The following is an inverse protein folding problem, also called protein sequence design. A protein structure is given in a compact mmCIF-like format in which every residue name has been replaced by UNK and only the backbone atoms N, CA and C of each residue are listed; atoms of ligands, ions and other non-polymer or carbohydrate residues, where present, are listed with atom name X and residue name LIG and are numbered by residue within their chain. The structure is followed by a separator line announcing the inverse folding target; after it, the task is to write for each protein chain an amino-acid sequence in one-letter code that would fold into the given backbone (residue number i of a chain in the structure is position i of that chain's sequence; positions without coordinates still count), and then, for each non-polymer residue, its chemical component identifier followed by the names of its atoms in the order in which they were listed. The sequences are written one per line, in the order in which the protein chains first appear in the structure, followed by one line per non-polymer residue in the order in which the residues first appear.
data_IF_400526153002
#
_entry.id   IF_400526153002
#
_cell.length_a   1.000
_cell.length_b   1.000
_cell.length_c   1.000
_cell.angle_alpha   90.00
_cell.angle_beta   90.00
_cell.angle_gamma   90.00
#
_symmetry.space_group_name_H-M   'P 1'
#
loop_
_entity.id
_entity.type
_entity.pdbx_description
1 polymer ?
#
# COMPACT_ATOMS: atom_id res chain seq x y z
N UNK A 1 -16.97 35.78 -4.01
CA UNK A 1 -15.20 35.60 -3.88
C UNK A 1 -15.16 35.08 -5.33
N UNK A 2 -14.27 35.38 -5.96
CA UNK A 2 -13.74 35.61 -7.16
C UNK A 2 -13.14 33.85 -7.40
N UNK A 3 -13.62 33.04 -7.53
CA UNK A 3 -13.00 31.93 -8.31
C UNK A 3 -12.12 32.16 -9.10
N UNK A 4 -10.88 31.68 -9.31
CA UNK A 4 -9.61 32.71 -9.77
C UNK A 4 -10.01 31.20 -10.88
N UNK A 5 -10.28 30.75 -11.98
CA UNK A 5 -10.07 30.07 -13.41
C UNK A 5 -8.45 29.45 -13.07
N UNK A 6 -8.08 28.29 -12.13
CA UNK A 6 -6.94 28.06 -12.76
C UNK A 6 -6.72 26.65 -13.07
N UNK A 7 -6.59 26.60 -14.30
CA UNK A 7 -6.36 24.98 -15.13
C UNK A 7 -5.90 24.30 -14.18
N UNK A 8 -5.57 23.97 -13.17
CA UNK A 8 -5.18 23.09 -12.22
C UNK A 8 -6.26 21.68 -11.56
N UNK A 9 -6.71 21.07 -12.46
CA UNK A 9 -7.51 20.12 -12.20
C UNK A 9 -6.91 18.54 -11.61
N UNK A 10 -7.10 18.19 -10.69
CA UNK A 10 -6.51 16.50 -9.84
C UNK A 10 -7.71 16.14 -9.73
N UNK A 11 -7.68 14.93 -10.81
CA UNK A 11 -8.86 13.62 -10.31
C UNK A 11 -8.67 12.28 -10.13
N UNK A 12 -8.70 11.47 -8.82
CA UNK A 12 -8.23 10.61 -8.45
C UNK A 12 -8.88 9.19 -9.47
N UNK A 13 -9.64 9.47 -10.08
CA UNK A 13 -10.30 8.58 -11.03
C UNK A 13 -9.70 8.88 -12.13
N UNK A 14 -9.24 9.60 -12.64
CA UNK A 14 -8.43 9.90 -14.03
C UNK A 14 -7.46 8.91 -14.35
N UNK A 15 -7.20 8.26 -15.38
CA UNK A 15 -6.40 7.62 -15.69
C UNK A 15 -4.78 8.42 -16.00
N UNK A 16 -5.17 8.98 -17.22
CA UNK A 16 -3.87 10.21 -17.65
C UNK A 16 -3.00 11.06 -16.26
N UNK A 17 -4.27 11.18 -15.26
CA UNK A 17 -3.42 11.77 -14.41
C UNK A 17 -3.04 10.90 -13.31
N UNK A 18 -3.65 9.43 -13.48
CA UNK A 18 -2.90 8.47 -12.79
C UNK A 18 -1.50 8.09 -12.98
N UNK A 19 -1.39 8.15 -14.36
CA UNK A 19 -0.59 7.65 -14.56
C UNK A 19 0.81 8.47 -14.77
N UNK A 20 0.72 9.68 -14.74
CA UNK A 20 2.06 10.74 -14.46
C UNK A 20 1.29 11.99 -13.55
N UNK A 21 1.44 11.17 -12.04
CA UNK A 21 0.10 12.44 -11.48
C UNK A 21 1.21 13.60 -10.47
N UNK A 22 2.59 13.86 -11.39
CA UNK A 22 3.47 14.37 -10.23
C UNK A 22 3.90 15.60 -10.87
N UNK A 23 3.84 16.04 -12.18
CA UNK A 23 3.59 17.29 -12.81
C UNK A 23 2.14 18.05 -12.19
N UNK A 24 0.85 17.70 -11.57
CA UNK A 24 -0.21 18.13 -11.06
C UNK A 24 0.32 18.46 -9.77
N UNK A 25 0.43 17.17 -9.00
CA UNK A 25 0.81 17.39 -7.67
C UNK A 25 1.91 18.45 -7.13
N UNK A 26 2.80 18.49 -8.18
CA UNK A 26 3.91 19.49 -8.10
C UNK A 26 3.12 20.94 -8.27
N UNK A 27 2.61 21.36 -8.86
CA UNK A 27 1.64 22.35 -8.93
C UNK A 27 0.51 22.64 -7.99
N UNK A 28 -0.30 21.39 -7.44
CA UNK A 28 -0.56 21.68 -6.07
C UNK A 28 0.33 21.57 -5.00
N UNK A 29 1.51 21.77 -5.33
CA UNK A 29 2.30 22.06 -3.41
C UNK A 29 2.77 23.20 -3.74
N UNK A 30 2.71 23.84 -4.90
CA UNK A 30 3.25 25.62 -5.39
C UNK A 30 2.21 26.32 -5.47
N UNK A 31 1.26 26.31 -6.09
CA UNK A 31 0.15 26.75 -6.25
C UNK A 31 -1.16 26.67 -5.52
N UNK A 32 -1.52 25.85 -5.18
CA UNK A 32 -2.92 25.29 -4.49
C UNK A 32 -2.00 24.44 -3.57
N UNK A 33 -1.61 24.48 -1.97
CA UNK A 33 -1.67 23.22 -1.10
C UNK A 33 -2.29 22.94 -0.34
N UNK A 34 -3.71 23.52 -0.36
CA UNK A 34 -5.36 23.30 -0.20
C UNK A 34 -6.22 23.10 -1.24
N UNK A 35 -6.04 22.13 -1.92
CA UNK A 35 -7.06 21.44 -3.24
C UNK A 35 -8.47 21.57 -2.79
N UNK A 36 -9.43 21.83 -3.61
CA UNK A 36 -10.95 21.55 -3.98
C UNK A 36 -11.33 20.94 -5.02
N UNK A 37 -11.95 20.14 -5.09
CA UNK A 37 -12.64 19.30 -6.15
C UNK A 37 -14.09 19.50 -5.97
N UNK A 38 -14.94 20.01 -6.89
CA UNK A 38 -16.38 20.07 -6.87
C UNK A 38 -17.24 19.16 -7.86
N UNK A 39 -16.36 17.99 -8.53
CA UNK A 39 -17.24 17.24 -9.07
C UNK A 39 -17.22 15.98 -7.97
N UNK A 40 -15.97 15.59 -7.22
CA UNK A 40 -16.12 14.72 -6.40
C UNK A 40 -16.33 15.05 -5.01
N UNK A 41 -17.05 16.32 -4.68
CA UNK A 41 -16.38 17.15 -3.36
C UNK A 41 -15.70 16.47 -1.92
N UNK A 42 -14.90 16.58 -2.70
CA UNK A 42 -13.21 16.92 -1.63
C UNK A 42 -12.26 17.72 -1.52
N UNK A 43 -11.64 17.83 -0.27
CA UNK A 43 -10.84 18.91 -0.25
C UNK A 43 -8.92 17.80 -0.68
N UNK A 44 -7.75 18.11 -0.73
CA UNK A 44 -6.82 17.54 -0.65
C UNK A 44 -5.40 18.48 -0.26
N UNK A 45 -4.73 17.41 0.81
CA UNK A 45 -3.34 18.39 0.91
C UNK A 45 -2.34 17.48 0.86
N UNK A 46 -1.07 18.67 -0.16
CA UNK A 46 -0.30 18.12 -0.72
C UNK A 46 0.70 17.89 -0.47
N UNK A 47 1.03 18.99 0.44
CA UNK A 47 3.12 19.38 1.18
C UNK A 47 3.28 18.15 2.22
N UNK A 48 4.27 17.43 2.08
CA UNK A 48 4.72 17.25 3.31
C UNK A 48 4.05 17.20 4.89
N UNK A 49 4.58 18.20 5.09
CA UNK A 49 4.32 18.95 6.61
C UNK A 49 2.55 18.26 6.91
N UNK A 50 1.86 19.02 6.13
CA UNK A 50 0.34 19.25 6.18
C UNK A 50 0.16 18.17 6.41
N UNK A 51 0.02 16.96 5.13
CA UNK A 51 -0.14 15.78 5.41
C UNK A 51 0.69 14.74 6.38
N UNK A 52 1.57 14.93 6.83
CA UNK A 52 2.16 14.71 8.16
C UNK A 52 1.45 14.87 9.24
N UNK A 53 1.38 15.99 9.19
CA UNK A 53 0.23 16.91 10.79
C UNK A 53 -1.38 16.21 11.00
N UNK A 54 -1.92 16.15 9.65
CA UNK A 54 -2.76 15.85 9.10
C UNK A 54 -3.25 14.54 9.77
N UNK A 55 -1.69 13.18 9.64
CA UNK A 55 -1.51 11.99 9.79
C UNK A 55 -1.72 11.45 11.03
N UNK A 56 -1.43 12.46 12.04
CA UNK A 56 -1.19 12.49 13.27
C UNK A 56 -2.56 12.55 14.52
N UNK A 57 -3.05 13.71 13.60
CA UNK A 57 -4.42 14.26 13.89
C UNK A 57 -5.74 13.46 14.02
N UNK A 58 -5.56 12.37 14.32
CA UNK A 58 -6.75 11.56 13.94
C UNK A 58 -8.21 11.78 14.88
N UNK A 59 -7.99 12.56 15.65
CA UNK A 59 -9.07 13.20 16.07
C UNK A 59 -9.85 14.01 15.74
N UNK A 60 -9.71 14.64 14.41
CA UNK A 60 -10.20 15.64 13.56
C UNK A 60 -10.09 14.66 11.95
N UNK A 61 -8.92 14.56 12.09
CA UNK A 61 -8.84 13.25 10.66
C UNK A 61 -8.86 11.81 11.00
N UNK A 62 -10.26 11.65 11.22
CA UNK A 62 -10.92 9.97 11.71
C UNK A 62 -10.46 9.35 10.44
N UNK A 63 -10.24 7.85 11.07
CA UNK A 63 -10.64 6.91 9.39
C UNK A 63 -11.55 6.25 9.40
N UNK A 64 -12.69 6.06 10.40
CA UNK A 64 -13.78 4.96 11.32
C UNK A 64 -14.87 5.62 10.18
N UNK A 65 -15.15 6.17 9.23
CA UNK A 65 -15.77 6.73 8.54
C UNK A 65 -15.22 6.35 6.66
N UNK A 66 -14.35 5.64 6.90
CA UNK A 66 -13.16 5.16 5.50
C UNK A 66 -11.82 5.70 5.28
N UNK A 67 -10.98 5.22 4.47
CA UNK A 67 -9.89 5.88 3.90
C UNK A 67 -9.64 5.83 2.45
N UNK A 68 -10.36 5.28 1.97
CA UNK A 68 -10.91 5.73 0.38
C UNK A 68 -11.82 6.71 -0.04
N UNK A 69 -11.43 7.98 -0.90
CA UNK A 69 -13.13 8.51 -1.07
C UNK A 69 -14.29 7.93 -1.62
N UNK A 70 -14.40 7.00 -2.03
CA UNK A 70 -15.84 6.70 -2.21
C UNK A 70 -16.07 5.75 -1.17
N UNK A 71 -15.53 4.98 -0.31
CA UNK A 71 -15.95 4.91 0.61
C UNK A 71 -16.50 5.75 1.00
N UNK A 72 -15.98 6.77 1.98
CA UNK A 72 -16.51 7.67 3.11
C UNK A 72 -17.73 8.52 1.90
N UNK A 73 -17.92 8.85 0.63
CA UNK A 73 -18.65 9.11 -0.30
C UNK A 73 -19.75 8.49 0.21
N UNK A 74 -19.91 7.29 -0.15
CA UNK A 74 -20.91 6.08 -0.18
C UNK A 74 -21.58 6.29 1.35
N UNK A 75 -21.23 6.41 2.35
CA UNK A 75 -21.72 6.46 3.83
C UNK A 75 -22.05 5.44 4.53
N UNK A 76 -21.78 4.31 3.90
CA UNK A 76 -21.59 2.70 4.17
C UNK A 76 -21.01 2.83 5.75
N UNK A 77 -21.88 1.66 6.26
CA UNK A 77 -21.34 1.14 7.85
C UNK A 77 -20.35 0.45 7.61
N UNK A 78 -19.41 0.63 8.10
CA UNK A 78 -17.95 -0.32 7.77
C UNK A 78 -18.08 -1.28 9.45
N UNK A 79 -18.20 -2.51 8.80
CA UNK A 79 -18.29 -3.68 9.57
C UNK A 79 -16.96 -3.37 11.00
N UNK A 80 -17.05 -3.82 11.87
CA UNK A 80 -16.04 -4.29 13.22
C UNK A 80 -14.90 -5.20 12.74
N UNK A 81 -13.64 -4.89 12.91
CA UNK A 81 -12.51 -5.97 12.77
C UNK A 81 -11.61 -5.14 11.50
N UNK A 82 -11.99 -4.02 11.00
CA UNK A 82 -10.65 -3.74 9.96
C UNK A 82 -10.08 -2.75 10.54
N UNK A 83 -8.79 -2.73 10.95
CA UNK A 83 -8.01 -1.68 11.97
C UNK A 83 -8.08 -0.55 10.95
N UNK A 84 -7.87 -0.46 9.99
CA UNK A 84 -7.71 0.76 8.82
C UNK A 84 -9.17 1.60 8.87
N UNK A 85 -10.34 1.10 9.38
CA UNK A 85 -11.54 1.75 9.49
C UNK A 85 -11.27 2.33 11.27
N UNK A 86 -10.41 1.90 11.66
CA UNK A 86 -11.17 2.34 13.22
C UNK A 86 -9.97 3.15 13.40
N UNK A 87 -10.46 4.33 14.63
CA UNK A 87 -9.65 4.91 15.37
C UNK A 87 -10.25 4.69 16.86
N UNK A 88 -9.42 5.73 17.83
CA UNK A 88 -9.15 5.11 19.41
C UNK A 88 -10.19 5.47 19.78
N UNK A 89 -11.07 4.69 21.19
CA UNK A 89 -9.98 3.51 21.32
C UNK A 89 -9.72 2.46 21.14
N UNK A 90 -10.48 1.86 19.86
CA UNK A 90 -10.28 0.82 19.75
C UNK A 90 -9.32 0.13 18.78
N UNK A 91 -9.21 1.38 17.64
CA UNK A 91 -7.66 0.95 17.31
C UNK A 91 -6.74 0.62 17.68
N UNK A 92 -6.74 1.01 19.17
CA UNK A 92 -5.29 0.53 20.13
C UNK A 92 -5.20 -0.35 20.75
N UNK A 93 -6.23 -1.13 20.56
CA UNK A 93 -6.89 -2.61 21.20
C UNK A 93 -6.36 -3.30 20.77
N UNK A 94 -6.84 -3.01 18.81
CA UNK A 94 -6.64 -4.07 17.87
C UNK A 94 -5.45 -4.00 17.53
N UNK A 95 -4.77 -2.73 17.17
CA UNK A 95 -3.21 -2.37 17.31
C UNK A 95 -2.23 -3.33 17.77
N UNK A 96 -2.42 -3.35 19.15
CA UNK A 96 -1.64 -4.03 19.83
C UNK A 96 -1.66 -5.61 20.07
N UNK A 97 -3.05 -5.64 19.41
CA UNK A 97 -2.78 -7.17 19.41
C UNK A 97 -2.18 -7.67 17.99
N UNK A 98 -2.50 -7.19 16.80
CA UNK A 98 -1.84 -7.48 15.79
C UNK A 98 -0.42 -7.03 15.31
N UNK A 99 0.03 -6.12 16.05
CA UNK A 99 1.74 -5.90 16.45
C UNK A 99 2.20 -6.96 16.97
N UNK A 100 1.54 -7.60 17.45
CA UNK A 100 2.57 -8.64 18.37
C UNK A 100 3.10 -10.09 17.31
N UNK A 101 2.26 -9.95 16.28
CA UNK A 101 2.47 -10.74 14.96
C UNK A 101 3.73 -10.59 13.99
N UNK A 102 3.19 -8.96 13.84
CA UNK A 102 4.82 -8.30 13.11
C UNK A 102 5.95 -7.64 13.66
N UNK A 103 6.74 -8.76 14.77
CA UNK A 103 7.78 -8.09 15.53
C UNK A 103 9.05 -8.15 14.46
N UNK A 104 9.74 -7.16 14.80
CA UNK A 104 11.48 -6.84 13.80
C UNK A 104 11.75 -8.56 14.08
N UNK A 105 11.59 -9.16 14.98
CA UNK A 105 12.37 -10.39 15.16
C UNK A 105 11.59 -11.64 14.00
N UNK A 106 10.33 -12.02 14.16
CA UNK A 106 9.30 -12.65 13.50
C UNK A 106 9.79 -12.34 12.03
N UNK A 107 9.83 -11.06 11.52
CA UNK A 107 9.79 -10.85 9.89
C UNK A 107 11.33 -11.07 9.74
N UNK A 108 12.33 -10.69 10.06
CA UNK A 108 13.56 -10.89 10.39
C UNK A 108 14.06 -12.50 9.94
N UNK A 109 13.11 -13.65 10.50
CA UNK A 109 13.57 -15.14 10.61
C UNK A 109 12.82 -15.50 9.15
N UNK A 110 11.36 -14.35 8.66
CA UNK A 110 11.42 -15.15 7.23
C UNK A 110 12.13 -14.76 5.79
N UNK A 111 13.38 -14.12 6.18
CA UNK A 111 14.22 -13.73 5.11
C UNK A 111 14.15 -15.39 4.00
N UNK A 112 14.94 -16.11 5.14
CA UNK A 112 15.22 -17.67 3.99
C UNK A 112 14.19 -17.76 2.92
N UNK A 113 13.14 -18.19 3.82
CA UNK A 113 12.14 -18.00 2.91
C UNK A 113 11.65 -17.30 1.71
N UNK A 114 12.04 -16.31 2.09
CA UNK A 114 11.70 -14.95 0.77
C UNK A 114 12.28 -14.88 -0.04
N UNK A 115 13.84 -15.67 0.16
CA UNK A 115 14.78 -15.37 -0.76
C UNK A 115 14.27 -16.85 -1.44
N UNK A 116 14.19 -18.20 -0.65
CA UNK A 116 13.51 -19.55 -1.53
C UNK A 116 12.15 -19.15 -2.81
N UNK A 117 11.90 -18.57 -2.09
CA UNK A 117 10.56 -18.03 -3.23
C UNK A 117 11.12 -17.31 -4.47
N UNK A 118 11.93 -16.43 -4.12
CA UNK A 118 12.67 -15.33 -5.66
C UNK A 118 13.15 -16.27 -5.94
N UNK A 119 13.83 -16.90 -5.61
CA UNK A 119 15.25 -18.05 -6.54
C UNK A 119 13.77 -18.77 -7.74
N UNK A 120 12.89 -19.71 -6.94
CA UNK A 120 11.90 -20.37 -7.67
C UNK A 120 11.40 -19.81 -8.49
N UNK A 121 11.45 -17.94 -8.21
CA UNK A 121 10.78 -17.49 -9.45
C UNK A 121 11.67 -16.84 -10.57
N UNK A 122 12.51 -16.82 -10.19
CA UNK A 122 14.06 -16.28 -10.95
C UNK A 122 14.80 -17.03 -11.94
N UNK A 123 15.24 -18.06 -11.16
CA UNK A 123 16.11 -19.21 -11.57
C UNK A 123 15.82 -19.29 -12.61
N UNK A 124 14.75 -20.23 -13.48
CA UNK A 124 14.07 -20.52 -14.84
C UNK A 124 14.16 -19.81 -15.81
N UNK A 125 14.18 -18.42 -15.09
CA UNK A 125 14.29 -17.15 -16.01
C UNK A 125 15.80 -16.89 -16.64
N UNK A 126 17.12 -17.17 -16.37
CA UNK A 126 18.28 -17.20 -16.41
C UNK A 126 18.39 -17.65 -17.84
N UNK A 127 18.76 -16.78 -18.31
CA UNK A 127 19.20 -16.91 -19.84
C UNK A 127 18.30 -17.18 -21.18
N UNK A 128 16.81 -16.29 -20.55
CA UNK A 128 15.72 -16.50 -21.29
C UNK A 128 15.27 -15.62 -22.21
N UNK A 129 16.37 -14.30 -22.14
CA UNK A 129 16.40 -13.37 -22.48
C UNK A 129 15.81 -11.78 -21.99
N UNK A 130 14.83 -12.65 -21.30
CA UNK A 130 14.42 -11.26 -20.11
C UNK A 130 12.68 -12.19 -19.17
N UNK A 131 12.30 -11.19 -18.39
CA UNK A 131 11.04 -11.56 -17.91
C UNK A 131 10.16 -10.81 -16.86
N UNK A 132 9.29 -11.08 -16.63
CA UNK A 132 8.20 -10.01 -16.06
C UNK A 132 7.90 -9.52 -14.56
N UNK A 133 8.18 -8.13 -14.50
CA UNK A 133 8.57 -7.91 -12.94
C UNK A 133 7.21 -8.31 -11.88
N UNK A 134 6.48 -8.08 -12.65
CA UNK A 134 4.96 -8.39 -11.79
C UNK A 134 4.69 -9.66 -12.04
N UNK A 135 4.38 -10.45 -13.28
CA UNK A 135 3.74 -11.87 -13.33
C UNK A 135 4.96 -12.91 -12.75
N UNK A 136 6.47 -12.52 -12.93
CA UNK A 136 7.14 -13.56 -12.71
C UNK A 136 7.68 -13.73 -10.96
N UNK A 137 7.74 -12.32 -10.65
CA UNK A 137 8.26 -12.23 -9.16
C UNK A 137 7.04 -11.50 -8.49
N UNK A 138 6.46 -10.46 -8.57
CA UNK A 138 5.88 -9.69 -7.88
C UNK A 138 4.57 -10.46 -7.19
N UNK A 139 4.14 -10.74 -8.48
CA UNK A 139 2.96 -11.68 -8.26
C UNK A 139 3.02 -12.48 -7.04
N UNK A 140 4.15 -13.03 -7.30
CA UNK A 140 4.02 -14.62 -6.90
C UNK A 140 5.32 -14.67 -5.21
N UNK A 141 5.98 -13.85 -5.20
CA UNK A 141 6.93 -13.75 -4.11
C UNK A 141 5.84 -12.88 -2.54
N UNK A 142 5.34 -12.03 -2.80
CA UNK A 142 4.45 -11.18 -1.92
C UNK A 142 3.27 -12.08 -1.22
N UNK A 143 2.45 -13.03 -2.05
CA UNK A 143 1.54 -13.75 -2.20
C UNK A 143 1.76 -15.17 -1.22
N UNK A 144 2.76 -15.80 -1.64
CA UNK A 144 3.66 -16.36 -1.13
C UNK A 144 4.07 -16.51 0.44
N UNK A 145 4.78 -15.83 0.65
CA UNK A 145 4.85 -14.85 2.02
C UNK A 145 3.86 -14.56 2.78
N UNK A 146 2.93 -14.23 2.76
CA UNK A 146 1.71 -14.09 3.29
C UNK A 146 0.68 -15.16 3.47
N UNK A 147 0.80 -15.70 2.51
CA UNK A 147 0.27 -16.71 2.21
C UNK A 147 0.85 -18.29 3.53
N UNK A 148 2.51 -18.07 3.95
CA UNK A 148 2.58 -18.82 4.27
C UNK A 148 2.44 -18.24 5.93
N UNK A 149 2.77 -17.26 6.22
CA UNK A 149 2.45 -16.72 7.64
C UNK A 149 0.62 -16.99 7.93
N UNK A 150 -0.27 -16.61 6.81
CA UNK A 150 -1.59 -17.30 7.27
C UNK A 150 -1.92 -18.46 7.43
N UNK A 151 -0.91 -19.41 7.11
CA UNK A 151 -1.15 -20.85 7.19
C UNK A 151 -2.08 -21.11 6.02
N UNK A 152 -2.11 -20.68 4.77
CA UNK A 152 -2.73 -20.65 3.54
C UNK A 152 -2.23 -21.91 2.45
N UNK A 153 -2.27 -23.01 1.95
CA UNK A 153 -1.83 -24.11 1.45
C UNK A 153 -1.16 -23.49 0.38
N UNK A 154 -0.06 -23.71 -0.60
CA UNK A 154 0.42 -22.86 -1.24
C UNK A 154 0.00 -23.24 -2.73
N UNK A 155 -0.76 -23.87 -2.69
CA UNK A 155 -1.42 -24.48 -4.42
C UNK A 155 -3.08 -23.75 -4.27
N UNK A 156 -3.46 -23.14 -2.94
CA UNK A 156 -4.79 -22.21 -3.14
C UNK A 156 -4.50 -20.66 -3.44
N UNK A 157 -3.26 -20.37 -2.80
CA UNK A 157 -2.65 -19.07 -3.27
C UNK A 157 -2.65 -18.09 -4.44
N UNK A 158 -2.51 -18.70 -5.35
CA UNK A 158 -2.66 -18.15 -6.90
C UNK A 158 -4.33 -17.81 -7.05
N UNK A 159 -5.50 -18.52 -6.59
CA UNK A 159 -6.66 -18.25 -7.09
C UNK A 159 -6.63 -17.44 -6.02
N UNK A 160 -6.16 -16.96 -5.02
CA UNK A 160 -6.63 -16.29 -3.75
C UNK A 160 -6.27 -14.70 -4.42
N UNK A 161 -4.89 -15.02 -4.63
CA UNK A 161 -4.62 -13.95 -5.39
C UNK A 161 -5.41 -12.71 -6.56
N UNK A 162 -5.32 -13.76 -7.31
CA UNK A 162 -6.16 -13.43 -8.75
C UNK A 162 -8.19 -12.80 -8.06
N UNK A 163 -8.29 -13.23 -7.01
CA UNK A 163 -9.78 -12.58 -6.57
C UNK A 163 -9.24 -11.62 -5.62
N UNK A 164 -8.54 -11.33 -4.94
CA UNK A 164 -8.25 -10.42 -4.41
C UNK A 164 -7.88 -8.98 -5.68
N UNK A 165 -7.25 -9.11 -6.29
CA UNK A 165 -6.86 -8.46 -7.61
C UNK A 165 -7.74 -8.16 -8.37
N UNK A 166 -8.83 -8.94 -8.29
CA UNK A 166 -10.18 -8.23 -9.28
C UNK A 166 -11.10 -7.70 -8.56
N UNK A 167 -10.98 -7.45 -7.20
CA UNK A 167 -11.33 -6.65 -6.32
C UNK A 167 -11.32 -5.43 -6.10
N UNK A 168 -10.22 -4.80 -6.47
CA UNK A 168 -9.46 -3.32 -6.51
C UNK A 168 -9.35 -2.54 -8.10
N UNK A 169 -9.92 -3.96 -9.03
CA UNK A 169 -9.80 -2.67 -10.02
C UNK A 169 -10.99 -1.94 -10.61
N UNK A 170 -10.39 -0.88 -11.20
CA UNK A 170 -11.10 0.17 -11.73
C UNK A 170 -11.76 -0.17 -13.18
N UNK A 171 -13.06 0.12 -13.10
CA UNK A 171 -13.54 0.68 -15.09
C UNK A 171 -13.62 1.76 -15.21
N UNK A 172 -13.82 1.99 -16.14
CA UNK A 172 -13.89 2.97 -16.93
C UNK A 172 -15.11 3.88 -16.47
N UNK A 173 -15.54 3.94 -15.66
CA UNK A 173 -17.20 4.67 -14.84
C UNK A 173 -16.65 5.68 -14.10
N UNK A 174 -14.74 5.74 -13.90
CA UNK A 174 -14.72 6.71 -12.67
C UNK A 174 -14.76 6.34 -11.31
N UNK A 175 -15.19 6.87 -10.23
CA UNK A 175 -15.29 6.96 -8.51
C UNK A 175 -15.98 5.61 -8.55
N UNK A 176 -15.58 4.35 -8.06
CA UNK A 176 -16.39 2.73 -8.03
C UNK A 176 -17.82 2.80 -7.29
N UNK A 177 -18.45 2.19 -7.78
CA UNK A 177 -19.56 1.72 -6.82
C UNK A 177 -19.05 0.70 -5.94
N UNK A 178 -19.24 1.02 -4.69
CA UNK A 178 -18.65 0.38 -3.31
C UNK A 178 -19.65 -0.45 -2.80
N UNK A 179 -21.35 -0.50 -3.25
CA UNK A 179 -21.88 -0.97 -2.85
C UNK A 179 -21.93 -2.56 -2.63
N UNK A 180 -21.87 -3.49 -1.44
CA UNK A 180 -21.29 -4.66 -1.48
C UNK A 180 -19.56 -5.22 -0.66
N UNK A 181 -18.95 -4.00 -1.18
CA UNK A 181 -17.64 -4.03 -0.71
C UNK A 181 -17.35 -4.74 0.45
N UNK A 182 -18.08 -5.15 1.81
CA UNK A 182 -18.12 -5.47 2.76
C UNK A 182 -19.29 -6.67 2.69
N UNK A 183 -19.64 -6.97 1.57
CA UNK A 183 -20.75 -7.84 1.98
C UNK A 183 -19.87 -9.37 1.99
N UNK A 184 -20.16 -8.99 3.49
CA UNK A 184 -19.31 -10.53 4.14
C UNK A 184 -20.55 -11.99 3.93
N UNK A 185 -21.44 -12.01 2.90
CA UNK A 185 -21.69 -13.24 3.01
C UNK A 185 -20.99 -14.73 2.88
N UNK A 186 -21.42 -15.63 3.32
CA UNK A 186 -20.41 -17.03 2.99
C UNK A 186 -19.84 -17.16 1.96
N UNK A 187 -20.50 -17.03 0.81
CA UNK A 187 -20.28 -17.06 -0.78
C UNK A 187 -19.05 -16.12 -0.96
N UNK A 188 -18.97 -15.52 -0.81
CA UNK A 188 -17.93 -14.52 -1.31
C UNK A 188 -15.98 -14.32 -0.48
N UNK A 189 -16.69 -14.84 0.51
CA UNK A 189 -15.04 -14.90 1.23
C UNK A 189 -14.30 -16.04 1.29
N UNK A 190 -13.52 -15.44 0.57
CA UNK A 190 -12.00 -16.65 0.25
C UNK A 190 -11.64 -17.79 1.69
N UNK A 191 -11.51 -16.80 2.50
CA UNK A 191 -10.77 -17.51 4.03
C UNK A 191 -11.59 -18.09 4.95
N UNK A 192 -13.36 -18.10 4.71
CA UNK A 192 -13.88 -18.76 5.57
C UNK A 192 -13.56 -19.97 5.99
N UNK A 193 -13.72 -20.66 4.84
CA UNK A 193 -13.39 -22.34 4.78
C UNK A 193 -11.53 -22.47 5.58
N UNK A 194 -11.20 -21.75 5.17
CA UNK A 194 -9.59 -21.58 6.09
C UNK A 194 -9.63 -21.47 7.79
N UNK A 195 -10.70 -20.29 7.85
CA UNK A 195 -11.06 -20.19 9.24
C UNK A 195 -11.35 -21.26 10.17
N UNK A 196 -12.10 -21.43 9.71
CA UNK A 196 -13.49 -22.66 10.95
C UNK A 196 -12.62 -23.71 10.58
N UNK A 197 -11.84 -24.82 9.12
CA UNK A 197 -10.86 -25.54 9.63
C UNK A 197 -9.83 -25.47 10.52
N UNK A 198 -8.79 -24.04 10.32
CA UNK A 198 -7.99 -24.19 11.14
C UNK A 198 -8.29 -23.74 12.84
N UNK A 199 -9.54 -23.74 13.24
CA UNK A 199 -10.07 -23.37 14.73
C UNK A 199 -10.12 -25.03 15.35
N UNK A 200 -10.07 -25.43 14.16
CA UNK A 200 -10.50 -27.74 14.61
C UNK A 200 -8.71 -27.87 14.06
N UNK A 201 -8.07 -27.27 13.54
CA UNK A 201 -6.52 -27.95 13.78
C UNK A 201 -5.79 -26.63 13.34
N UNK A 202 -5.13 -26.45 15.36
CA UNK A 202 -4.65 -25.33 15.45
C UNK A 202 -3.21 -25.51 14.86
N UNK A 203 -2.27 -24.59 14.35
CA UNK A 203 -0.60 -24.64 13.86
C UNK A 203 -0.18 -23.12 14.15
N UNK A 204 1.26 -23.39 14.06
CA UNK A 204 1.85 -22.20 14.10
C UNK A 204 1.95 -21.15 13.03
N UNK A 205 0.88 -20.93 13.24
CA UNK A 205 0.44 -20.09 11.75
C UNK A 205 -0.23 -18.50 12.51
N UNK A 206 -0.33 -17.21 11.66
CA UNK A 206 -0.87 -16.38 12.14
C UNK A 206 -2.78 -16.47 12.19
N UNK A 207 -3.15 -16.99 11.57
CA UNK A 207 -4.26 -17.57 11.70
C UNK A 207 -5.09 -18.27 12.92
N UNK A 208 -4.21 -19.24 13.56
CA UNK A 208 -4.28 -19.91 14.64
C UNK A 208 -4.17 -18.76 15.78
N UNK A 209 -3.00 -17.74 15.56
CA UNK A 209 -2.19 -17.00 16.61
C UNK A 209 -3.80 -15.76 16.80
N UNK A 210 -4.23 -15.35 15.74
CA UNK A 210 -5.81 -14.44 15.84
C UNK A 210 -7.17 -14.94 16.75
N UNK A 211 -7.13 -16.59 16.15
CA UNK A 211 -8.09 -16.96 16.86
C UNK A 211 -8.38 -17.63 18.11
N UNK A 212 -6.87 -17.94 18.80
CA UNK A 212 -6.67 -18.17 19.99
C UNK A 212 -6.55 -16.78 20.80
N UNK A 213 -6.02 -15.59 20.72
CA UNK A 213 -5.59 -14.53 21.41
C UNK A 213 -7.04 -13.75 22.05
N UNK A 214 -6.45 -13.67 23.51
CA UNK A 214 -7.50 -13.30 24.27
C UNK A 214 -6.78 -12.07 24.74
N UNK A 215 -8.05 -10.59 24.66
CA UNK A 215 -7.73 -9.40 25.45
C UNK A 215 -8.31 -8.56 26.24
N UNK A 216 -8.64 -7.81 26.62
CA UNK A 216 -9.64 -6.59 26.80
C UNK A 216 -9.80 -5.89 25.97
N UNK A 217 -11.26 -6.07 25.64
CA UNK A 217 -12.16 -4.89 24.67
C UNK A 217 -12.10 -3.46 25.63
N UNK A 218 -12.70 -2.37 25.03
CA UNK A 218 -12.47 -0.89 25.24
C UNK A 218 -14.00 -1.04 26.28
N UNK A 219 -14.70 -2.02 26.40
CA UNK A 219 -14.93 -1.88 28.18
C UNK A 219 -14.81 -2.68 28.83
N UNK A 220 -13.70 -3.18 28.62
CA UNK A 220 -12.23 -3.60 29.79
C UNK A 220 -12.51 -5.15 30.04
N UNK A 221 -13.67 -5.56 29.34
CA UNK A 221 -14.19 -7.11 28.88
C UNK A 221 -13.42 -8.28 28.35
N UNK A 222 -12.85 -9.29 29.03
CA UNK A 222 -12.02 -10.31 28.42
C UNK A 222 -12.58 -11.33 27.45
N UNK A 223 -12.29 -10.98 26.33
CA UNK A 223 -12.39 -11.54 25.35
C UNK A 223 -11.77 -11.90 23.90
N UNK A 224 -11.79 -13.12 22.81
CA UNK A 224 -11.48 -13.20 21.66
C UNK A 224 -11.64 -12.65 20.96
N UNK A 225 -10.99 -12.56 19.75
CA UNK A 225 -11.65 -11.96 18.82
C UNK A 225 -12.98 -13.43 18.02
N UNK A 226 -14.36 -12.47 17.39
CA UNK A 226 -14.83 -13.44 16.52
C UNK A 226 -14.41 -13.52 15.57
N UNK A 227 -15.59 -14.52 14.79
CA UNK A 227 -14.98 -15.11 13.67
C UNK A 227 -15.00 -13.95 12.56
N UNK A 228 -16.05 -12.99 12.84
CA UNK A 228 -16.45 -12.30 11.31
C UNK A 228 -14.99 -11.31 11.79
N UNK A 229 -13.95 -10.79 13.12
CA UNK A 229 -13.40 -10.10 13.43
C UNK A 229 -11.75 -10.15 12.80
N UNK A 230 -11.88 -11.84 12.43
CA UNK A 230 -10.80 -13.03 12.49
C UNK A 230 -10.66 -12.54 11.03
N UNK A 231 -11.86 -13.03 9.85
CA UNK A 231 -12.20 -12.84 8.63
C UNK A 231 -11.73 -11.49 7.94
N UNK A 232 -12.05 -10.59 8.84
CA UNK A 232 -12.28 -9.23 8.35
C UNK A 232 -10.56 -8.75 8.27
N UNK A 233 -9.50 -9.26 9.58
CA UNK A 233 -8.25 -8.80 9.54
C UNK A 233 -7.23 -10.52 8.69
N UNK A 234 -7.98 -11.09 8.50
CA UNK A 234 -7.25 -12.05 7.17
C UNK A 234 -7.07 -11.74 6.29
N UNK A 235 -8.62 -10.85 5.89
CA UNK A 235 -8.61 -10.57 4.47
C UNK A 235 -7.80 -9.13 4.29
N UNK A 236 -8.03 -8.26 5.27
CA UNK A 236 -7.11 -7.17 4.78
C UNK A 236 -5.75 -7.30 4.87
N UNK A 237 -4.39 -8.24 5.58
CA UNK A 237 -3.77 -8.60 6.02
C UNK A 237 -3.11 -9.14 4.49
N UNK A 238 -4.11 -10.31 3.97
CA UNK A 238 -3.98 -10.83 2.92
C UNK A 238 -4.01 -9.96 1.52
N UNK A 239 -4.70 -8.83 0.72
CA UNK A 239 -4.78 -7.76 0.53
C UNK A 239 -3.57 -6.47 0.39
N UNK A 240 -3.49 -6.57 1.62
CA UNK A 240 -2.89 -5.14 2.28
C UNK A 240 -0.93 -5.86 1.94
N UNK A 241 -1.15 -7.17 2.09
CA UNK A 241 0.84 -7.62 1.68
C UNK A 241 0.63 -7.93 0.55
N UNK A 242 -0.08 -8.24 -0.36
CA UNK A 242 0.12 -8.68 -1.34
C UNK A 242 0.43 -7.61 -2.60
N UNK A 243 -0.43 -6.81 -2.50
CA UNK A 243 -0.56 -5.73 -3.77
C UNK A 243 0.36 -4.39 -3.22
N UNK A 244 0.58 -4.08 -2.29
CA UNK A 244 1.38 -3.05 -2.50
C UNK A 244 2.61 -3.02 -2.13
N UNK A 245 3.90 -4.61 -2.08
CA UNK A 245 4.28 -5.19 -2.25
C UNK A 245 5.02 -5.59 -3.70
N UNK A 246 3.61 -6.18 -4.66
CA UNK A 246 3.64 -6.13 -5.90
C UNK A 246 4.16 -5.17 -7.06
N UNK A 247 3.19 -3.84 -6.50
CA UNK A 247 3.67 -2.65 -6.99
C UNK A 247 4.79 -2.39 -6.57
N UNK A 248 5.59 -2.40 -5.54
CA UNK A 248 7.09 -1.85 -4.90
C UNK A 248 7.81 -2.46 -6.20
N UNK A 249 7.50 -3.66 -6.52
CA UNK A 249 8.61 -4.51 -7.18
C UNK A 249 8.35 -4.22 -8.62
N UNK A 250 7.20 -4.03 -9.12
CA UNK A 250 7.39 -3.65 -10.49
C UNK A 250 7.76 -1.96 -10.65
N UNK A 251 7.39 -1.27 -9.36
CA UNK A 251 8.44 0.29 -9.30
C UNK A 251 9.69 -0.06 -9.47
N UNK A 252 10.43 -1.00 -8.42
CA UNK A 252 11.45 -1.15 -8.60
C UNK A 252 12.50 -1.25 -10.05
N UNK A 253 11.69 -2.31 -10.70
CA UNK A 253 11.67 -2.89 -12.24
C UNK A 253 11.89 -1.35 -13.19
N UNK A 254 10.98 -0.44 -12.97
CA UNK A 254 10.78 0.34 -13.84
C UNK A 254 12.00 1.65 -13.74
N UNK A 255 11.91 2.12 -12.26
CA UNK A 255 12.74 3.09 -11.91
C UNK A 255 14.21 2.69 -12.28
N UNK A 256 14.49 1.65 -12.30
CA UNK A 256 15.69 1.42 -11.81
C UNK A 256 16.28 0.89 -13.49
N UNK A 257 15.59 0.72 -14.67
CA UNK A 257 16.01 0.37 -15.55
C UNK A 257 16.11 1.99 -16.29
N UNK A 258 15.39 3.01 -15.71
CA UNK A 258 15.82 4.34 -16.01
C UNK A 258 17.02 4.57 -15.45
N UNK A 259 17.45 4.43 -15.12
CA UNK A 259 18.53 4.49 -13.94
C UNK A 259 19.70 3.90 -13.78
N UNK A 260 20.68 3.48 -15.06
CA UNK A 260 21.24 2.10 -15.31
C UNK A 260 22.67 2.42 -14.54
N UNK A 261 23.10 3.48 -14.23
CA UNK A 261 24.10 3.90 -13.48
C UNK A 261 24.14 3.69 -11.81
N UNK A 262 22.78 3.53 -11.64
CA UNK A 262 22.58 3.72 -10.41
C UNK A 262 22.22 1.57 -10.01
N UNK A 263 21.99 1.34 -11.27
CA UNK A 263 22.17 -0.46 -11.24
C UNK A 263 23.35 -0.67 -11.04
N UNK A 264 24.28 -0.32 -12.04
CA UNK A 264 25.45 -0.58 -12.18
C UNK A 264 26.60 -0.31 -10.24
N UNK A 265 26.02 0.40 -9.67
CA UNK A 265 25.83 1.21 -8.63
C UNK A 265 25.93 -0.27 -7.44
N UNK A 266 24.94 -0.90 -7.16
CA UNK A 266 24.11 -1.89 -6.69
C UNK A 266 24.76 -2.97 -6.72
N UNK A 267 24.94 -3.45 -8.21
CA UNK A 267 25.63 -4.29 -8.32
C UNK A 267 27.29 -4.60 -7.70
N UNK A 268 27.69 -3.67 -7.70
CA UNK A 268 29.26 -3.16 -7.14
C UNK A 268 29.08 -3.52 -5.60
N UNK A 269 28.09 -2.82 -4.88
CA UNK A 269 27.79 -2.65 -3.52
C UNK A 269 26.24 -2.98 -3.16
N UNK A 270 26.26 -4.00 -3.03
CA UNK A 270 25.16 -4.43 -2.35
C UNK A 270 24.69 -3.92 -0.70
N UNK A 271 25.19 -3.27 -0.12
CA UNK A 271 25.16 -2.66 0.62
C UNK A 271 24.10 -1.66 0.87
N UNK A 272 24.13 -0.61 -0.26
CA UNK A 272 23.31 0.33 -0.89
C UNK A 272 21.86 -0.07 -0.92
N UNK A 273 21.63 -1.42 -1.10
CA UNK A 273 20.20 -1.96 -1.61
C UNK A 273 18.99 -1.69 -0.29
N UNK A 274 19.49 -1.76 0.89
CA UNK A 274 18.57 -1.21 1.82
C UNK A 274 18.30 0.26 1.32
N UNK A 275 19.06 1.29 1.62
CA UNK A 275 18.70 2.76 0.82
C UNK A 275 17.71 3.39 -0.14
N UNK A 276 18.32 2.17 -1.33
CA UNK A 276 17.44 2.15 -2.75
C UNK A 276 15.91 1.78 -2.34
N UNK A 277 15.88 0.75 -1.80
CA UNK A 277 14.68 0.66 -1.41
C UNK A 277 13.64 1.86 -0.76
N UNK A 278 14.14 2.52 0.19
CA UNK A 278 13.52 3.35 1.18
C UNK A 278 13.40 4.76 0.23
N UNK A 279 14.68 4.76 -1.02
CA UNK A 279 14.29 6.13 -2.06
C UNK A 279 13.51 5.51 -2.80
N UNK A 280 13.24 4.28 -3.16
CA UNK A 280 12.06 3.78 -4.15
C UNK A 280 10.57 4.09 -3.48
N UNK A 281 10.62 3.70 -2.15
CA UNK A 281 9.32 3.78 -1.81
C UNK A 281 9.05 5.34 -1.56
N UNK A 282 9.89 6.07 -1.38
CA UNK A 282 10.02 7.72 -1.77
C UNK A 282 9.13 7.99 -2.92
N UNK A 283 10.14 8.00 -3.75
CA UNK A 283 9.57 8.12 -5.10
C UNK A 283 8.40 7.60 -5.68
N UNK A 284 8.41 6.53 -5.51
CA UNK A 284 7.05 5.54 -6.15
C UNK A 284 6.87 5.29 -5.05
N UNK A 285 5.60 5.62 -4.41
CA UNK A 285 5.03 5.19 -2.90
C UNK A 285 3.81 4.20 -3.88
N UNK A 286 3.68 2.94 -3.57
CA UNK A 286 2.45 1.87 -3.63
C UNK A 286 0.94 2.13 -3.62
N UNK A 287 1.37 2.93 -2.35
CA UNK A 287 -0.07 3.77 -2.25
C UNK A 287 -0.42 5.58 -1.83
N UNK A 288 -0.59 6.41 -2.80
CA UNK A 288 0.10 7.73 -3.28
C UNK A 288 -1.13 8.30 -2.27
N UNK A 289 -1.86 7.91 -2.10
CA UNK A 289 -3.49 8.79 -1.55
C UNK A 289 -3.94 8.01 -0.15
N UNK A 290 -4.45 8.82 0.27
CA UNK A 290 -5.47 8.22 1.75
C UNK A 290 -6.39 9.32 1.85
N UNK A 291 -7.65 8.75 2.42
CA UNK A 291 -8.97 9.71 2.65
C UNK A 291 -8.98 9.36 4.22
N UNK A 292 -9.31 10.63 4.45
CA UNK A 292 -9.99 11.14 5.91
C UNK A 292 -11.25 12.22 5.56
N UNK A 293 -12.34 12.05 7.08
CA UNK A 293 -13.26 12.58 7.00
C UNK A 293 -13.16 13.45 8.48
N UNK A 294 -13.45 14.67 8.32
CA UNK A 294 -13.52 15.65 9.03
C UNK A 294 -14.13 16.07 10.20
N UNK A 295 -14.19 16.38 11.28
CA UNK A 295 -15.13 16.12 12.60
C UNK A 295 -15.07 17.16 13.37
N UNK A 296 -14.48 18.15 12.26
CA UNK A 296 -14.30 19.89 12.67
C UNK A 296 -13.93 20.76 11.90
N UNK A 297 -14.41 21.85 11.72
CA UNK A 297 -13.83 22.87 10.76
C UNK A 297 -12.54 22.59 11.31
N UNK A 298 -11.52 23.24 10.09
CA UNK A 298 -10.22 23.29 10.49
C UNK A 298 -9.77 24.23 9.51
N UNK A 299 -9.16 25.54 9.61
CA UNK A 299 -7.94 26.87 8.91
C UNK A 299 -6.84 25.63 8.24
N UNK A 300 -7.04 25.59 6.45
CA UNK A 300 -5.82 25.70 5.99
C UNK A 300 -5.52 26.76 4.97
N UNK A 301 -4.76 27.25 4.71
CA UNK A 301 -3.81 28.57 3.97
C UNK A 301 -4.95 29.69 4.27
N UNK A 302 -5.61 30.17 4.94
CA UNK A 302 -6.79 31.06 5.60
C UNK A 302 -8.34 30.78 5.22
N UNK A 303 -8.26 29.46 4.46
CA UNK A 303 -9.53 28.89 3.68
C UNK A 303 -9.96 27.45 5.30
N UNK A 304 -11.44 28.20 5.56
CA UNK A 304 -12.10 26.72 6.33
C UNK A 304 -12.68 25.71 5.77
N UNK A 305 -11.89 24.73 5.79
CA UNK A 305 -12.63 23.32 5.32
C UNK A 305 -13.96 22.70 6.57
N UNK A 306 -15.09 22.69 5.97
CA UNK A 306 -15.74 22.20 7.39
C UNK A 306 -16.12 21.27 8.04
N UNK A 307 -16.55 21.05 8.85
CA UNK A 307 -16.69 19.21 9.83
C UNK A 307 -17.75 18.86 8.55
N UNK A 308 -17.47 17.17 8.13
CA UNK A 308 -17.94 16.67 7.65
C UNK A 308 -17.82 16.18 5.95
N UNK A 309 -16.73 17.06 5.46
CA UNK A 309 -15.55 17.56 4.06
C UNK A 309 -14.84 16.01 4.41
N UNK A 310 -14.69 15.54 3.27
CA UNK A 310 -13.35 14.76 3.11
C UNK A 310 -12.18 15.20 2.56
N UNK A 311 -10.92 14.61 3.48
CA UNK A 311 -9.83 15.06 3.02
C UNK A 311 -8.86 14.20 2.76
N UNK A 312 -8.34 14.35 1.29
CA UNK A 312 -7.67 13.35 0.64
C UNK A 312 -5.91 13.89 0.90
N UNK A 313 -5.15 13.07 1.78
CA UNK A 313 -4.02 13.59 1.91
C UNK A 313 -2.65 13.15 0.93
N UNK A 314 -2.33 13.25 -0.06
CA UNK A 314 -1.72 13.19 -1.16
C UNK A 314 -0.13 12.66 -0.32
N UNK A 315 -0.20 11.39 0.29
CA UNK A 315 1.34 10.88 0.82
C UNK A 315 2.55 10.64 -0.44
N UNK A 316 1.95 10.26 -2.10
CA UNK A 316 3.19 10.65 -2.52
C UNK A 316 3.70 11.72 -3.11
N UNK A 317 2.49 13.00 -3.13
CA UNK A 317 3.09 14.07 -3.68
C UNK A 317 3.84 15.36 -2.25
N UNK A 318 3.54 14.60 -0.81
CA UNK A 318 4.67 14.91 -0.11
C UNK A 318 5.73 14.43 -0.12
N UNK A 319 5.94 12.91 -0.33
CA UNK A 319 7.27 12.37 -0.34
C UNK A 319 8.28 12.96 -1.49
N UNK A 320 7.71 13.76 -2.62
CA UNK A 320 8.10 14.55 -3.43
C UNK A 320 8.40 16.06 -3.22
N UNK A 321 7.74 16.52 -2.14
CA UNK A 321 7.83 18.03 -1.91
C UNK A 321 9.74 18.48 -1.39
N UNK A 322 9.78 19.56 -2.20
CA UNK A 322 11.37 19.79 -2.36
C UNK A 322 11.45 21.17 -0.88
N UNK A 323 10.52 21.51 -0.13
CA UNK A 323 10.46 21.59 1.03
C UNK A 323 11.34 20.72 1.89
N UNK A 324 10.95 19.31 1.80
CA UNK A 324 11.13 18.22 2.85
C UNK A 324 12.66 17.59 2.34
N UNK A 325 12.39 17.32 0.48
CA UNK A 325 13.17 16.15 0.04
C UNK A 325 13.96 17.26 -1.16
N UNK A 326 15.19 17.99 -1.24
CA UNK A 326 15.76 19.03 -2.01
C UNK A 326 15.91 17.98 -3.21
N UNK A 327 15.54 18.59 -4.56
CA UNK A 327 15.70 17.73 -5.81
C UNK A 327 14.54 16.47 -5.66
N UNK A 328 13.19 17.00 -4.87
CA UNK A 328 12.13 15.87 -4.67
C UNK A 328 12.21 14.83 -5.81
N UNK A 329 11.79 15.18 -6.98
CA UNK A 329 11.60 14.64 -8.22
C UNK A 329 12.64 13.73 -9.04
N UNK A 330 13.88 13.76 -8.16
CA UNK A 330 14.83 13.22 -8.72
C UNK A 330 15.23 11.93 -7.72
N UNK A 331 15.64 10.82 -8.29
CA UNK A 331 15.95 9.49 -7.65
C UNK A 331 17.25 9.04 -7.60
N UNK A 332 17.80 9.23 -6.40
CA UNK A 332 19.48 9.09 -5.71
C UNK A 332 18.90 8.05 -4.36
N UNK A 333 19.68 6.71 -5.44
CA UNK A 333 19.60 5.61 -4.13
C UNK A 333 20.74 6.17 -3.09
N UNK A 334 21.62 7.31 -2.98
CA UNK A 334 22.14 8.15 -1.62
C UNK A 334 21.63 9.19 -0.98
N UNK A 335 20.58 8.90 -1.31
CA UNK A 335 19.71 10.12 -0.71
C UNK A 335 19.46 9.99 1.06
N UNK A 336 19.96 10.52 1.38
CA UNK A 336 19.45 10.57 3.01
C UNK A 336 18.17 10.97 3.70
N UNK A 337 17.63 9.69 4.00
CA UNK A 337 15.93 9.69 4.15
C UNK A 337 15.25 9.28 5.51
N UNK A 338 15.94 10.14 6.18
CA UNK A 338 14.81 9.97 7.74
C UNK A 338 13.91 9.60 8.10
N UNK A 339 12.77 9.93 7.64
CA UNK A 339 11.62 9.32 6.96
C UNK A 339 10.39 9.87 5.78
N UNK A 340 10.13 8.65 5.25
CA UNK A 340 9.20 9.03 4.07
C UNK A 340 7.55 8.83 4.53
N UNK A 341 6.30 9.21 3.48
CA UNK A 341 4.93 9.00 3.86
C UNK A 341 4.27 8.04 3.43
N UNK A 342 5.27 7.00 2.76
CA UNK A 342 4.65 5.90 1.59
C UNK A 342 4.03 4.97 2.74
N UNK A 343 4.28 4.61 4.27
CA UNK A 343 3.86 3.86 5.04
C UNK A 343 2.87 4.46 5.81
N UNK A 344 2.49 5.70 5.22
CA UNK A 344 1.33 6.51 6.21
C UNK A 344 2.11 6.90 7.55
N UNK A 345 1.73 8.06 8.55
CA UNK A 345 2.24 8.17 9.59
C UNK A 345 1.46 8.13 11.01
N UNK A 346 1.69 8.40 12.35
CA UNK A 346 1.15 8.46 13.19
C UNK A 346 0.39 6.82 13.62
N UNK A 347 -0.86 6.74 13.86
CA UNK A 347 -1.55 5.82 14.67
C UNK A 347 -1.87 4.54 13.68
N UNK A 348 -2.08 5.02 12.16
CA UNK A 348 -2.01 4.38 11.08
C UNK A 348 -0.78 3.54 10.20
N UNK A 349 0.45 4.11 11.15
CA UNK A 349 1.92 3.52 10.20
C UNK A 349 1.40 2.44 9.95
N UNK A 350 2.13 1.87 8.88
CA UNK A 350 1.80 0.93 8.20
C UNK A 350 1.90 -0.32 9.05
N UNK A 351 1.81 -1.60 9.40
CA UNK A 351 1.61 -2.54 10.07
C UNK A 351 2.81 -3.58 9.79
N UNK A 352 3.13 -3.68 8.01
CA UNK A 352 3.34 -4.58 7.28
C UNK A 352 5.16 -3.62 6.97
N UNK A 353 5.50 -2.70 7.72
CA UNK A 353 6.25 -1.94 6.98
C UNK A 353 7.26 -2.42 6.84
N UNK A 354 7.72 -3.38 8.00
CA UNK A 354 9.15 -4.13 8.15
C UNK A 354 9.01 -4.90 7.04
N UNK A 355 8.28 -6.09 6.86
CA UNK A 355 7.77 -7.06 6.18
C UNK A 355 7.83 -6.44 4.60
N UNK A 356 7.19 -5.49 4.06
CA UNK A 356 7.56 -5.00 2.82
C UNK A 356 9.03 -4.51 2.36
N UNK A 357 9.84 -4.13 3.70
CA UNK A 357 11.34 -3.13 3.26
C UNK A 357 11.74 -4.80 3.18
N UNK A 358 11.76 -6.17 3.62
CA UNK A 358 12.35 -7.22 3.73
C UNK A 358 12.30 -7.61 2.47
N UNK A 359 10.72 -7.81 1.83
CA UNK A 359 10.70 -8.32 0.85
C UNK A 359 11.81 -7.46 -0.53
N UNK A 360 11.24 -6.17 -0.39
CA UNK A 360 11.94 -5.49 -1.58
C UNK A 360 13.36 -5.51 -1.85
N UNK A 361 14.02 -5.22 -0.11
CA UNK A 361 14.95 -5.62 -0.37
C UNK A 361 15.56 -6.96 -0.81
N UNK A 362 15.01 -8.63 -0.40
CA UNK A 362 15.44 -9.69 -1.16
C UNK A 362 15.35 -9.65 -2.69
N UNK A 363 13.76 -9.28 -2.80
CA UNK A 363 13.81 -8.94 -4.46
C UNK A 363 14.48 -8.64 -4.95
N UNK A 364 14.75 -7.30 -4.76
CA UNK A 364 15.59 -6.32 -5.82
C UNK A 364 17.46 -6.87 -5.49
N UNK A 365 17.86 -7.52 -4.46
CA UNK A 365 19.37 -8.17 -4.27
C UNK A 365 19.61 -9.93 -5.26
N UNK A 366 18.16 -10.79 -5.29
CA UNK A 366 17.88 -11.69 -5.72
C UNK A 366 17.47 -11.32 -7.00
N UNK A 367 17.03 -10.29 -7.74
CA UNK A 367 17.32 -9.93 -9.16
C UNK A 367 18.51 -9.31 -9.73
N UNK A 368 19.13 -8.46 -8.79
CA UNK A 368 20.49 -7.98 -9.26
C UNK A 368 22.02 -9.25 -9.32
N UNK A 369 21.15 -10.77 -8.72
CA UNK A 369 22.49 -11.65 -8.96
C UNK A 369 22.08 -12.24 -9.82
N UNK A 370 21.02 -12.68 -10.58
CA UNK A 370 20.76 -13.00 -12.15
C UNK A 370 20.84 -11.75 -12.87
N UNK A 371 20.49 -11.00 -12.90
CA UNK A 371 20.42 -9.68 -13.93
C UNK A 371 21.01 -8.64 -13.29
N UNK A 372 22.07 -8.34 -14.12
CA UNK A 372 22.93 -7.09 -13.39
C UNK A 372 22.45 -5.76 -14.47
N UNK A 373 21.98 -6.30 -15.23
CA UNK A 373 20.78 -5.13 -16.31
C UNK A 373 19.56 -5.81 -16.69
N UNK A 374 18.96 -4.41 -17.23
CA UNK A 374 17.67 -5.01 -17.93
C UNK A 374 17.08 -3.57 -18.76
N UNK A 375 16.15 -3.84 -19.59
CA UNK A 375 15.51 -2.76 -20.26
C UNK A 375 13.76 -3.19 -20.28
N UNK A 376 13.12 -1.87 -19.86
CA UNK A 376 11.93 -1.88 -20.04
C UNK A 376 11.35 -2.30 -21.73
N UNK A 377 10.52 -3.54 -21.89
CA UNK A 377 9.66 -3.97 -23.06
C UNK A 377 8.60 -3.28 -22.84
N UNK A 378 8.24 -1.60 -22.93
CA UNK A 378 7.64 -0.45 -23.34
C UNK A 378 5.94 -1.04 -24.26
N UNK A 379 6.16 -1.44 -25.07
CA UNK A 379 5.59 -2.32 -26.29
C UNK A 379 4.51 -3.40 -25.76
N UNK A 380 5.02 -3.94 -24.11
CA UNK A 380 3.93 -4.65 -23.48
C UNK A 380 3.73 -4.41 -22.23
N UNK A 381 3.73 -3.06 -21.58
CA UNK A 381 3.55 -3.03 -20.27
C UNK A 381 2.98 -2.21 -20.30
N UNK A 382 1.96 -3.06 -18.74
CA UNK A 382 0.70 -2.53 -18.84
C UNK A 382 0.40 -1.99 -17.34
N UNK A 383 0.27 -0.62 -16.94
CA UNK A 383 -0.30 -0.11 -15.80
C UNK A 383 -1.38 -0.37 -14.99
N UNK A 384 -1.88 -0.75 -14.18
CA UNK A 384 -2.53 -1.43 -13.29
C UNK A 384 -3.58 0.01 -12.79
N UNK A 385 -4.64 -0.13 -13.12
CA UNK A 385 -6.25 0.82 -12.61
C UNK A 385 -6.65 0.13 -11.58
N UNK A 386 -6.26 0.85 -10.04
CA UNK A 386 -6.81 0.51 -8.93
C UNK A 386 -7.17 1.78 -8.42
N UNK A 387 -8.06 1.93 -7.26
CA UNK A 387 -8.36 3.75 -6.97
C UNK A 387 -7.22 3.33 -5.71
N UNK A 388 -6.30 2.16 -4.91
CA UNK A 388 -6.08 2.42 -3.62
C UNK A 388 -4.60 2.10 -3.75
N UNK A 389 -3.52 1.68 -5.10
CA UNK A 389 -2.69 1.34 -4.93
C UNK A 389 -1.95 1.80 -6.85
N UNK A 390 -0.83 2.15 -6.98
CA UNK A 390 -0.75 2.57 -7.81
C UNK A 390 0.66 1.90 -8.49
N UNK A 391 0.59 1.12 -9.39
CA UNK A 391 1.74 0.49 -10.36
C UNK A 391 1.92 -0.02 -11.55
N UNK A 392 2.05 -1.60 -11.53
CA UNK A 392 1.97 -2.12 -12.93
C UNK A 392 1.45 -3.57 -13.01
N UNK A 393 0.31 -3.76 -13.91
CA UNK A 393 -0.19 -5.14 -14.14
C UNK A 393 0.63 -5.99 -14.66
N UNK A 394 1.69 -5.39 -15.73
CA UNK A 394 2.65 -6.15 -16.21
C UNK A 394 4.06 -4.86 -16.51
N UNK A 395 4.95 -5.60 -16.31
CA UNK A 395 6.38 -4.82 -16.50
C UNK A 395 7.42 -5.83 -17.16
N UNK A 396 6.99 -6.54 -18.31
CA UNK A 396 8.01 -7.55 -18.89
C UNK A 396 9.49 -6.15 -19.04
N UNK A 397 10.91 -7.36 -19.25
CA UNK A 397 12.16 -6.50 -19.09
C UNK A 397 12.67 -7.76 -20.30
N UNK A 398 13.53 -7.07 -21.05
CA UNK A 398 14.68 -7.82 -21.80
C UNK A 398 15.84 -7.32 -20.72
N UNK A 399 16.90 -8.64 -20.80
CA UNK A 399 17.79 -8.66 -20.21
C UNK A 399 19.23 -9.56 -21.19
N UNK A 400 20.38 -9.28 -20.98
CA UNK A 400 21.17 -8.87 -21.54
C UNK A 400 21.13 -11.12 -21.84
#
# INVERSE_FOLDING_TARGET
MAVTDSDLYYDPYDFEIDSDPYPIWKRLRDEQPLYYNDRYDFFALSRFDDVERASVDWKTYISGRGTLLEIIKSGMDIPPGSIIFEDPPTHDVHRALLSRVFTPRKVSALEPKVREFCARALDPLVGAGGFDFIRDLGAQMPMRTIGMLLGIPEQDQEAIRERIDEGLRLDESGMPDVDGTFDTGDQANVFSEYIDWRAEHPSDDLMTELLEAEFDDVNGTRRKLTRTEVLNYVNLLAAAGNETTTRLIGWTGKVLAEHPEQIAQLVEDRSLVPNAIEELLRYESPSPVQARYMTRDVEHYGTVVPEGSVMLLLTASGNRDDRRFPDGDRFDIHRRIDHHLAFGYGIHFCLGAALARLEGRIALDEVLQRFPSWEVDWDNAVQARTSTVRGWERLPVITP
#
